data_IF_016622377965
#
_entry.id   IF_016622377965
#
_cell.length_a   1.000
_cell.length_b   1.000
_cell.length_c   1.000
_cell.angle_alpha   90.00
_cell.angle_beta   90.00
_cell.angle_gamma   90.00
#
_symmetry.space_group_name_H-M   'P 1'
#
loop_
_entity.id
_entity.type
_entity.pdbx_description
1 polymer ?
#
# COMPACT_ATOMS: atom_id res chain seq x y z
N UNK A 1 0.14 -68.86 -37.37
CA UNK A 1 -1.22 -68.59 -37.37
C UNK A 1 -1.90 -67.60 -36.45
N UNK A 2 -1.91 -66.57 -37.01
CA UNK A 2 -3.04 -66.24 -38.17
C UNK A 2 -4.34 -66.02 -37.87
N UNK A 3 -5.03 -65.36 -38.21
CA UNK A 3 -5.68 -64.34 -38.10
C UNK A 3 -6.80 -63.52 -38.00
N UNK A 4 -7.12 -61.78 -37.59
CA UNK A 4 -8.20 -61.30 -37.87
C UNK A 4 -8.38 -60.74 -38.96
N UNK A 5 -8.94 -59.87 -39.77
CA UNK A 5 -10.17 -59.33 -39.03
C UNK A 5 -11.65 -59.59 -40.18
N UNK A 6 -12.40 -58.38 -39.26
CA UNK A 6 -13.59 -58.32 -40.48
C UNK A 6 -14.67 -59.38 -41.51
N UNK A 7 -15.93 -58.97 -41.65
CA UNK A 7 -16.16 -57.91 -42.26
C UNK A 7 -17.62 -57.10 -41.81
N UNK A 8 -17.79 -55.42 -41.69
CA UNK A 8 -18.67 -54.64 -42.76
C UNK A 8 -20.19 -54.84 -42.64
N UNK A 9 -20.84 -53.86 -42.78
CA UNK A 9 -22.38 -53.18 -43.55
C UNK A 9 -23.71 -54.06 -42.93
N UNK A 10 -24.73 -53.48 -43.39
CA UNK A 10 -25.08 -51.78 -43.40
C UNK A 10 -26.34 -51.83 -42.95
N UNK A 11 -27.60 -50.42 -43.33
CA UNK A 11 -27.89 -49.81 -44.22
C UNK A 11 -29.10 -48.85 -43.55
N UNK A 12 -29.58 -47.95 -44.37
CA UNK A 12 -30.71 -47.11 -44.69
C UNK A 12 -30.96 -45.98 -43.89
N UNK A 13 -31.87 -44.69 -44.52
CA UNK A 13 -32.19 -43.74 -44.01
C UNK A 13 -32.91 -42.91 -43.79
N UNK A 14 -33.50 -41.08 -44.48
CA UNK A 14 -34.88 -40.87 -44.33
C UNK A 14 -35.55 -40.32 -43.10
N UNK A 15 -36.25 -39.14 -43.30
CA UNK A 15 -35.56 -37.61 -44.20
C UNK A 15 -35.96 -36.18 -43.05
N UNK A 16 -35.62 -35.47 -43.66
CA UNK A 16 -35.56 -34.21 -43.10
C UNK A 16 -37.15 -33.80 -42.60
N UNK A 17 -36.98 -32.94 -41.74
CA UNK A 17 -38.08 -31.95 -41.28
C UNK A 17 -36.94 -30.75 -40.32
N UNK A 18 -37.03 -29.80 -41.31
CA UNK A 18 -36.04 -28.43 -41.04
C UNK A 18 -37.48 -27.53 -40.24
N UNK A 19 -37.18 -27.45 -38.94
CA UNK A 19 -38.25 -26.44 -38.35
C UNK A 19 -37.44 -25.35 -37.58
N UNK A 20 -37.76 -24.33 -37.78
CA UNK A 20 -37.35 -22.80 -37.67
C UNK A 20 -37.57 -21.98 -35.65
N UNK A 21 -36.68 -22.16 -35.12
CA UNK A 21 -36.64 -21.55 -33.95
C UNK A 21 -35.62 -20.42 -33.19
N UNK A 22 -35.85 -19.16 -33.67
CA UNK A 22 -35.43 -18.17 -32.56
C UNK A 22 -33.97 -18.22 -31.73
N UNK A 23 -32.79 -17.40 -33.04
CA UNK A 23 -31.66 -16.88 -32.19
C UNK A 23 -32.00 -15.33 -31.50
N UNK A 24 -32.38 -16.06 -29.97
CA UNK A 24 -32.77 -14.84 -29.50
C UNK A 24 -31.65 -14.85 -27.81
N UNK A 25 -30.90 -15.95 -27.75
CA UNK A 25 -29.87 -15.79 -26.39
C UNK A 25 -28.59 -14.88 -26.84
N UNK A 26 -28.36 -14.93 -27.72
CA UNK A 26 -27.12 -14.36 -27.85
C UNK A 26 -26.74 -12.74 -27.91
N UNK A 27 -27.73 -11.84 -28.40
CA UNK A 27 -27.70 -10.41 -28.69
C UNK A 27 -27.66 -9.78 -27.35
N UNK A 28 -28.80 -9.95 -26.10
CA UNK A 28 -28.36 -9.62 -25.01
C UNK A 28 -27.28 -9.69 -24.52
N UNK A 29 -26.85 -10.29 -24.31
CA UNK A 29 -25.38 -10.82 -23.41
C UNK A 29 -24.35 -9.92 -24.23
N UNK A 30 -24.45 -9.73 -25.99
CA UNK A 30 -23.48 -8.96 -26.34
C UNK A 30 -23.52 -7.56 -26.10
N UNK A 31 -24.86 -7.06 -25.87
CA UNK A 31 -25.38 -6.00 -25.39
C UNK A 31 -25.23 -4.84 -24.04
N UNK A 32 -25.18 -6.20 -23.07
CA UNK A 32 -24.88 -5.87 -21.75
C UNK A 32 -23.18 -5.87 -21.52
N UNK A 33 -22.75 -6.79 -22.24
CA UNK A 33 -21.12 -7.01 -22.07
C UNK A 33 -20.12 -5.51 -22.95
N UNK A 34 -21.52 -4.73 -23.68
CA UNK A 34 -21.23 -3.11 -24.23
C UNK A 34 -21.44 -2.69 -23.40
N UNK A 35 -22.22 -2.40 -22.51
CA UNK A 35 -22.75 -1.50 -21.66
C UNK A 35 -21.96 -1.57 -20.44
N UNK A 36 -21.39 -2.31 -19.99
CA UNK A 36 -20.45 -2.87 -19.23
C UNK A 36 -19.16 -2.14 -19.20
N UNK A 37 -18.92 -2.40 -20.44
CA UNK A 37 -17.87 -1.37 -21.09
C UNK A 37 -17.42 -0.47 -21.49
N UNK A 38 -18.77 0.54 -21.67
CA UNK A 38 -18.80 1.47 -21.48
C UNK A 38 -19.12 2.33 -20.70
N UNK A 39 -19.97 1.58 -19.35
CA UNK A 39 -20.07 2.46 -18.11
C UNK A 39 -18.10 2.54 -17.13
N UNK A 40 -17.33 1.31 -17.92
CA UNK A 40 -16.24 1.59 -16.88
C UNK A 40 -15.96 2.28 -17.92
N UNK A 41 -15.27 2.37 -19.38
CA UNK A 41 -15.16 3.40 -19.91
C UNK A 41 -15.50 5.27 -19.36
N UNK A 42 -16.65 5.16 -18.97
CA UNK A 42 -17.44 6.61 -18.37
C UNK A 42 -16.68 6.91 -17.19
N UNK A 43 -16.86 5.72 -16.31
CA UNK A 43 -15.95 5.97 -14.86
C UNK A 43 -14.33 5.97 -15.04
N UNK A 44 -13.63 5.51 -15.66
CA UNK A 44 -12.56 5.74 -15.76
C UNK A 44 -12.29 7.32 -16.52
N UNK A 45 -12.97 7.63 -17.35
CA UNK A 45 -12.77 9.19 -17.70
C UNK A 45 -13.32 9.81 -16.28
N UNK A 46 -14.27 10.17 -15.76
CA UNK A 46 -14.79 10.82 -14.74
C UNK A 46 -13.88 10.65 -13.58
N UNK A 47 -12.74 9.49 -13.98
CA UNK A 47 -11.89 9.30 -12.85
C UNK A 47 -10.83 10.47 -12.92
N UNK A 48 -10.40 9.98 -14.63
CA UNK A 48 -8.96 10.62 -14.72
C UNK A 48 -9.43 11.77 -15.31
N UNK A 49 -10.49 12.43 -15.69
CA UNK A 49 -10.48 14.35 -15.75
C UNK A 49 -11.36 14.73 -15.03
N UNK A 50 -11.39 16.50 -14.44
CA UNK A 50 -11.94 16.96 -14.02
C UNK A 50 -13.57 17.30 -14.79
N UNK A 51 -14.91 16.92 -13.76
CA UNK A 51 -16.15 17.27 -14.58
C UNK A 51 -15.95 18.54 -15.06
N UNK A 52 -15.68 20.10 -14.66
CA UNK A 52 -16.39 21.16 -14.49
C UNK A 52 -15.03 22.31 -15.31
N UNK A 53 -13.72 21.35 -15.53
CA UNK A 53 -12.51 22.35 -16.53
C UNK A 53 -12.21 21.26 -17.27
N UNK A 54 -12.95 20.09 -17.80
CA UNK A 54 -12.12 19.02 -18.63
C UNK A 54 -10.97 18.62 -18.59
N UNK A 55 -10.25 18.98 -17.43
CA UNK A 55 -8.59 18.77 -17.46
C UNK A 55 -8.14 17.27 -16.68
N UNK A 56 -6.95 16.55 -17.31
CA UNK A 56 -7.05 15.56 -16.55
C UNK A 56 -6.43 16.22 -14.55
N UNK A 57 -6.38 15.20 -14.38
CA UNK A 57 -6.18 14.84 -13.12
C UNK A 57 -5.10 13.90 -12.48
N UNK A 58 -4.71 13.36 -13.69
CA UNK A 58 -3.59 12.08 -13.48
C UNK A 58 -2.26 12.51 -12.57
N UNK A 59 -1.77 14.34 -12.78
CA UNK A 59 -0.39 14.55 -11.98
C UNK A 59 -1.19 14.25 -9.95
N UNK A 60 -2.17 14.72 -9.69
CA UNK A 60 -3.00 13.85 -8.49
C UNK A 60 -2.71 12.75 -8.21
N UNK A 61 -2.94 11.87 -9.34
CA UNK A 61 -3.23 10.36 -9.16
C UNK A 61 -1.96 9.47 -9.03
N UNK A 62 -1.03 10.20 -10.09
CA UNK A 62 0.54 9.63 -9.83
C UNK A 62 0.72 10.49 -8.69
N UNK A 63 1.05 11.48 -8.35
CA UNK A 63 1.13 11.78 -7.17
C UNK A 63 0.80 11.25 -5.69
N UNK A 64 -0.16 10.76 -6.01
CA UNK A 64 -0.88 10.30 -4.43
C UNK A 64 -0.27 8.55 -4.42
N UNK A 65 0.03 7.85 -5.32
CA UNK A 65 1.04 6.86 -4.84
C UNK A 65 2.34 6.70 -4.55
N UNK A 66 2.78 8.03 -5.08
CA UNK A 66 4.54 8.34 -4.34
C UNK A 66 4.34 9.00 -3.02
N UNK A 67 3.42 9.84 -2.66
CA UNK A 67 3.28 10.68 -1.24
C UNK A 67 3.24 9.28 -0.23
N UNK A 68 2.70 8.30 -0.20
CA UNK A 68 3.44 7.62 1.07
C UNK A 68 4.24 7.18 1.15
N UNK A 69 5.21 6.94 0.41
CA UNK A 69 6.50 6.58 -0.25
C UNK A 69 7.59 7.36 -0.38
N UNK A 70 7.31 8.51 -0.68
CA UNK A 70 8.44 9.80 -0.51
C UNK A 70 8.71 10.70 0.67
N UNK A 71 6.93 10.81 0.64
CA UNK A 71 6.53 12.29 1.65
C UNK A 71 6.33 11.57 3.43
N UNK A 72 5.52 11.28 3.69
CA UNK A 72 5.14 10.53 4.82
C UNK A 72 4.02 9.31 4.28
N UNK A 73 4.70 8.21 5.16
CA UNK A 73 3.92 7.04 5.12
C UNK A 73 2.29 6.83 5.46
N UNK A 74 2.45 7.61 6.38
CA UNK A 74 0.79 7.59 7.26
C UNK A 74 0.60 9.43 7.02
N UNK A 75 0.56 9.92 5.92
CA UNK A 75 0.05 11.10 5.62
C UNK A 75 -1.30 11.24 5.29
N UNK A 76 -1.97 12.13 6.15
CA UNK A 76 -3.35 11.89 5.94
C UNK A 76 -3.90 13.45 5.29
N UNK A 77 -3.84 13.48 3.71
CA UNK A 77 -3.68 14.53 3.21
C UNK A 77 -4.75 15.55 2.99
N UNK A 78 -5.90 15.40 3.01
CA UNK A 78 -7.51 16.22 3.46
C UNK A 78 -6.73 16.63 5.30
N UNK A 79 -6.56 15.76 5.93
CA UNK A 79 -6.32 16.68 7.40
C UNK A 79 -5.24 17.83 7.31
N UNK A 80 -4.01 16.92 6.58
CA UNK A 80 -2.58 18.02 7.01
C UNK A 80 -2.90 19.36 6.28
N UNK A 81 -3.76 19.07 4.89
CA UNK A 81 -3.65 20.26 3.94
C UNK A 81 -5.11 21.09 4.73
N UNK A 82 -6.05 20.48 5.70
CA UNK A 82 -6.70 21.53 6.30
C UNK A 82 -6.25 22.05 7.81
N UNK A 83 -4.82 21.35 8.10
CA UNK A 83 -4.28 22.23 9.31
C UNK A 83 -3.33 23.26 8.83
N UNK A 84 -2.63 22.94 8.28
CA UNK A 84 -1.34 23.71 7.29
C UNK A 84 -2.52 24.79 6.67
N UNK A 85 -3.13 24.94 5.90
CA UNK A 85 -4.16 25.93 5.28
C UNK A 85 -4.73 27.21 6.82
N UNK A 86 -5.08 26.58 7.89
CA UNK A 86 -5.26 27.02 8.90
C UNK A 86 -4.12 27.77 9.83
N UNK A 87 -2.88 27.45 10.20
CA UNK A 87 -1.80 27.71 10.38
C UNK A 87 -1.08 28.74 9.71
N UNK A 88 -1.31 28.65 8.42
CA UNK A 88 -0.66 29.83 7.52
C UNK A 88 -1.57 30.75 7.04
N UNK A 89 -3.10 30.48 7.94
CA UNK A 89 -3.67 31.64 7.69
C UNK A 89 -3.54 32.67 8.66
N UNK A 90 -3.55 31.99 10.23
CA UNK A 90 -2.66 32.30 11.40
C UNK A 90 -1.93 33.29 11.17
N UNK A 91 -0.59 32.57 10.78
CA UNK A 91 0.92 33.06 10.02
C UNK A 91 0.01 34.73 9.29
N UNK A 92 -0.97 34.70 8.61
CA UNK A 92 -0.85 36.10 7.77
C UNK A 92 -1.62 36.81 8.35
N UNK A 93 -2.59 36.25 9.31
CA UNK A 93 -3.14 37.16 10.19
C UNK A 93 -2.09 38.34 11.01
N UNK A 94 -1.35 37.39 11.63
CA UNK A 94 -0.42 37.61 12.73
C UNK A 94 0.21 38.66 12.12
N UNK A 95 1.34 38.70 10.94
CA UNK A 95 1.90 38.62 10.23
C UNK A 95 1.41 40.37 9.50
N UNK A 96 0.04 40.46 9.81
CA UNK A 96 -0.76 41.73 9.02
C UNK A 96 -1.16 42.60 10.28
N UNK A 97 -1.45 41.90 11.47
CA UNK A 97 -0.88 42.45 13.15
C UNK A 97 -0.05 43.32 13.16
N UNK A 98 1.37 42.60 12.88
CA UNK A 98 2.66 43.18 13.03
C UNK A 98 2.75 44.18 12.20
N UNK A 99 2.09 44.53 11.59
CA UNK A 99 1.91 45.49 10.10
C UNK A 99 1.24 47.01 10.52
N UNK A 100 -0.15 46.35 11.17
CA UNK A 100 -1.69 47.35 11.60
C UNK A 100 -1.29 47.50 13.04
N UNK A 101 -0.78 46.77 14.14
CA UNK A 101 -1.12 47.18 15.31
C UNK A 101 0.37 48.03 15.61
N UNK A 102 0.30 49.11 15.10
CA UNK A 102 0.16 50.44 15.85
C UNK A 102 -1.33 50.63 16.72
N UNK A 103 -2.49 49.53 16.68
CA UNK A 103 -3.68 49.95 17.61
C UNK A 103 -3.99 48.48 17.83
N UNK A 104 -4.05 48.03 19.11
CA UNK A 104 -5.12 46.77 19.90
C UNK A 104 -6.19 46.32 18.72
N UNK A 105 -6.42 45.15 18.83
CA UNK A 105 -6.69 43.97 19.41
C UNK A 105 -6.70 42.59 19.16
N UNK A 106 -6.08 41.62 19.93
CA UNK A 106 -6.32 40.02 19.96
C UNK A 106 -7.67 39.77 19.33
N UNK A 107 -7.89 38.49 18.74
CA UNK A 107 -9.10 37.92 18.40
C UNK A 107 -9.65 36.82 19.36
N UNK A 108 -10.94 36.36 19.30
CA UNK A 108 -10.63 35.21 20.15
C UNK A 108 -10.79 33.69 19.25
N UNK A 109 -10.83 32.53 20.26
CA UNK A 109 -10.62 31.18 19.21
C UNK A 109 -11.46 31.00 18.29
N UNK A 110 -10.67 30.23 17.07
CA UNK A 110 -11.77 30.13 16.15
C UNK A 110 -11.42 28.76 15.56
N UNK A 111 -10.41 27.87 15.95
CA UNK A 111 -9.72 26.31 15.42
C UNK A 111 -9.59 25.36 16.55
N UNK A 112 -10.89 25.26 17.12
CA UNK A 112 -11.36 23.29 17.92
C UNK A 112 -10.41 22.99 17.37
N UNK A 113 -10.03 22.38 15.88
CA UNK A 113 -9.01 21.56 15.40
C UNK A 113 -7.50 21.28 16.14
N UNK A 114 -7.11 22.61 16.28
CA UNK A 114 -5.85 22.75 16.78
C UNK A 114 -5.66 22.78 18.10
N UNK A 115 -6.42 22.96 18.99
CA UNK A 115 -6.73 22.88 20.57
C UNK A 115 -5.90 21.76 21.24
N UNK A 116 -6.56 20.65 20.41
CA UNK A 116 -6.14 19.01 21.03
C UNK A 116 -5.00 18.25 20.19
N UNK A 117 -4.28 19.26 19.54
CA UNK A 117 -3.15 19.01 18.44
C UNK A 117 -1.71 19.12 18.98
N UNK A 118 -0.62 18.14 19.05
CA UNK A 118 0.35 18.33 19.52
C UNK A 118 1.04 18.65 18.35
N UNK A 119 2.39 19.95 18.90
CA UNK A 119 3.14 20.53 17.74
C UNK A 119 3.60 19.93 16.77
N UNK A 120 4.05 18.87 17.39
CA UNK A 120 4.90 17.85 16.12
C UNK A 120 3.78 17.34 15.22
N UNK A 121 2.62 17.16 15.62
CA UNK A 121 1.31 16.64 14.42
C UNK A 121 1.32 18.31 13.83
N UNK A 122 0.83 18.97 14.17
CA UNK A 122 1.30 20.57 13.55
C UNK A 122 2.28 20.55 12.71
N UNK A 123 3.74 21.01 12.81
CA UNK A 123 5.30 21.01 12.23
C UNK A 123 4.78 19.47 11.02
N UNK A 124 4.40 18.92 11.43
CA UNK A 124 4.53 17.53 10.67
C UNK A 124 3.04 17.61 9.64
N UNK A 125 1.99 18.14 10.04
CA UNK A 125 1.09 18.64 8.57
C UNK A 125 1.47 19.95 7.88
N UNK A 126 2.26 20.65 8.54
CA UNK A 126 2.66 21.86 7.42
C UNK A 126 3.93 21.37 6.59
N UNK A 127 5.04 20.42 7.03
CA UNK A 127 5.95 19.98 6.37
C UNK A 127 5.24 18.88 5.37
N UNK A 128 4.06 18.30 5.57
CA UNK A 128 3.67 17.13 4.47
C UNK A 128 2.69 18.17 3.77
N UNK A 129 2.23 19.08 4.25
CA UNK A 129 1.55 20.03 2.86
C UNK A 129 2.39 20.99 2.24
N UNK A 130 3.57 21.25 2.58
CA UNK A 130 4.57 22.39 1.44
C UNK A 130 5.36 21.26 0.98
N UNK A 131 5.86 20.06 1.01
CA UNK A 131 6.41 18.93 0.37
C UNK A 131 5.42 18.70 -0.99
N UNK A 132 4.02 18.59 -1.00
CA UNK A 132 3.11 17.78 -1.48
C UNK A 132 2.91 18.91 -2.29
N UNK A 133 2.57 20.29 -2.29
CA UNK A 133 2.30 21.79 -3.00
C UNK A 133 3.71 21.61 -3.69
N UNK A 134 4.85 21.11 -3.21
CA UNK A 134 6.11 21.76 -3.95
C UNK A 134 6.36 20.50 -5.07
N UNK A 135 5.73 19.24 -4.66
CA UNK A 135 6.29 17.82 -5.66
C UNK A 135 4.49 17.97 -6.17
N UNK A 136 3.38 18.81 -6.34
CA UNK A 136 2.28 18.73 -7.42
C UNK A 136 2.03 20.57 -7.69
N UNK A 137 2.51 21.12 -8.33
CA UNK A 137 2.61 22.54 -8.58
C UNK A 137 1.13 22.94 -8.78
N UNK A 138 0.34 21.68 -9.47
CA UNK A 138 -1.01 22.39 -9.45
C UNK A 138 -2.06 22.67 -8.33
N UNK A 139 -1.70 21.89 -6.53
CA UNK A 139 -1.95 22.71 -6.15
C UNK A 139 -1.61 24.16 -5.64
N UNK A 140 -0.85 24.79 -6.53
CA UNK A 140 -0.46 25.90 -5.81
C UNK A 140 -1.34 26.92 -6.61
N UNK A 141 -1.63 26.19 -8.17
CA UNK A 141 -2.99 27.37 -8.94
C UNK A 141 -4.10 26.96 -8.93
N UNK A 142 -4.24 26.00 -8.19
CA UNK A 142 -5.30 25.55 -7.52
C UNK A 142 -5.92 26.18 -5.60
N UNK A 143 -5.35 26.46 -5.35
CA UNK A 143 -5.18 27.28 -3.88
C UNK A 143 -5.51 28.98 -3.97
N UNK A 144 -4.72 29.38 -5.46
CA UNK A 144 -4.88 30.19 -5.38
C UNK A 144 -6.44 30.73 -5.47
N UNK A 145 -7.20 30.05 -6.43
CA UNK A 145 -8.38 30.02 -7.17
C UNK A 145 -9.63 29.96 -5.73
N UNK A 146 -9.46 29.68 -5.01
CA UNK A 146 -10.21 29.79 -3.74
C UNK A 146 -11.56 28.33 -4.19
N UNK A 147 -11.18 27.47 -5.18
CA UNK A 147 -12.27 26.12 -5.21
C UNK A 147 -12.14 25.46 -4.25
N UNK A 148 -12.74 25.63 -3.11
CA UNK A 148 -13.09 24.40 -2.32
C UNK A 148 -13.41 23.09 -2.65
N UNK A 149 -14.55 23.09 -2.92
CA UNK A 149 -15.06 21.54 -3.58
C UNK A 149 -14.45 20.83 -4.35
N UNK A 150 -13.74 21.68 -5.57
CA UNK A 150 -12.64 20.91 -6.11
C UNK A 150 -11.71 20.00 -5.76
N UNK A 151 -11.07 21.41 -4.86
CA UNK A 151 -9.73 20.75 -3.73
C UNK A 151 -10.37 19.94 -2.69
N UNK A 152 -11.56 19.65 -2.12
CA UNK A 152 -11.86 18.77 -0.96
C UNK A 152 -11.92 17.51 -1.66
N UNK A 153 -12.56 17.29 -2.98
CA UNK A 153 -12.92 16.26 -4.05
C UNK A 153 -11.35 15.48 -4.47
N UNK A 154 -10.98 16.37 -4.79
CA UNK A 154 -8.95 15.85 -5.12
C UNK A 154 -8.50 15.46 -4.09
N UNK A 155 -8.91 16.00 -2.73
CA UNK A 155 -7.81 15.10 -1.50
C UNK A 155 -8.65 13.89 -0.56
N UNK A 156 -9.82 14.36 -0.79
CA UNK A 156 -10.56 12.93 -0.83
C UNK A 156 -10.24 11.84 -1.68
N UNK A 157 -9.98 11.82 -2.86
CA UNK A 157 -9.49 11.12 -4.02
C UNK A 157 -7.75 10.36 -3.90
N UNK A 158 -7.25 11.48 -3.56
CA UNK A 158 -5.77 10.91 -3.60
C UNK A 158 -5.56 10.32 -2.19
N UNK A 159 -6.77 10.70 -0.99
CA UNK A 159 -6.38 10.05 -0.03
C UNK A 159 -6.92 8.42 0.02
N UNK A 160 -7.40 7.97 -0.77
CA UNK A 160 -7.98 7.10 -1.30
C UNK A 160 -7.64 6.16 -1.84
N UNK A 161 -6.66 7.00 -2.95
CA UNK A 161 -5.09 6.18 -3.77
C UNK A 161 -4.41 5.80 -2.92
N UNK A 162 -3.61 6.45 -2.25
CA UNK A 162 -2.43 6.56 -0.92
C UNK A 162 -3.01 5.32 0.00
N UNK A 163 -4.44 5.49 0.51
CA UNK A 163 -4.52 3.96 1.29
C UNK A 163 -4.11 2.88 0.76
N UNK A 164 -5.02 2.32 -1.01
CA UNK A 164 -5.21 1.90 -1.75
C UNK A 164 -3.39 1.45 -2.10
N UNK A 165 -2.75 1.95 -2.17
CA UNK A 165 -1.29 1.86 -2.19
C UNK A 165 -0.28 1.14 -1.37
N UNK A 166 -0.52 1.88 -0.10
CA UNK A 166 -0.19 1.54 1.49
C UNK A 166 -0.39 -0.31 1.57
N UNK A 167 -1.94 -0.53 0.95
CA UNK A 167 -2.76 -1.55 1.44
C UNK A 167 -2.39 -2.81 0.07
N UNK A 168 -1.84 -2.34 -1.17
CA UNK A 168 -1.32 -3.29 -2.64
C UNK A 168 -0.07 -3.30 -2.01
N UNK A 169 0.60 -2.56 -1.38
CA UNK A 169 2.58 -3.11 -1.38
C UNK A 169 2.66 -3.97 -0.18
N UNK A 170 1.61 -3.74 1.30
CA UNK A 170 1.25 -4.58 2.39
C UNK A 170 0.76 -6.10 2.14
N UNK A 171 0.12 -6.25 0.85
CA UNK A 171 -0.87 -7.53 0.59
C UNK A 171 -0.10 -8.05 -0.76
N UNK A 172 0.52 -7.67 -1.59
CA UNK A 172 0.93 -8.36 -2.44
C UNK A 172 2.71 -9.04 -1.99
N UNK A 173 3.08 -8.46 -1.27
CA UNK A 173 4.53 -8.72 0.23
C UNK A 173 4.08 -9.57 0.89
N UNK A 174 2.87 -9.83 1.17
CA UNK A 174 2.29 -11.40 2.14
C UNK A 174 3.06 -12.68 1.80
N UNK A 175 2.67 -12.58 0.51
CA UNK A 175 2.57 -14.04 0.04
C UNK A 175 3.89 -14.21 -0.65
N UNK A 176 4.66 -13.47 -0.65
CA UNK A 176 6.42 -13.76 -1.12
C UNK A 176 7.57 -13.42 0.22
N UNK A 177 6.96 -13.16 1.83
CA UNK A 177 7.45 -12.96 2.65
C UNK A 177 8.26 -13.94 2.87
N UNK A 178 7.77 -15.89 2.72
CA UNK A 178 8.45 -16.92 3.04
C UNK A 178 9.49 -17.36 2.13
N UNK A 179 9.57 -16.53 0.75
CA UNK A 179 10.87 -16.78 -0.56
C UNK A 179 11.98 -15.94 -0.18
N UNK A 180 11.69 -14.87 0.80
CA UNK A 180 12.46 -14.52 1.07
C UNK A 180 13.68 -14.55 2.57
N UNK A 181 12.63 -15.18 3.25
CA UNK A 181 13.48 -15.72 4.84
C UNK A 181 14.99 -16.20 4.01
N UNK A 182 14.91 -17.37 3.48
CA UNK A 182 16.35 -17.88 3.77
C UNK A 182 17.36 -16.79 3.08
N UNK A 183 18.93 -17.00 4.26
CA UNK A 183 19.55 -16.34 3.10
C UNK A 183 20.25 -16.65 2.22
N UNK A 184 20.14 -18.08 1.28
CA UNK A 184 20.49 -18.45 0.19
C UNK A 184 18.99 -19.06 -0.03
N UNK A 185 18.01 -18.65 -0.88
CA UNK A 185 16.35 -18.86 -1.49
C UNK A 185 17.14 -20.26 -2.77
N UNK A 186 18.15 -19.82 -3.32
CA UNK A 186 18.36 -20.97 -4.14
C UNK A 186 19.02 -22.68 -3.39
N UNK A 187 19.58 -22.93 -2.40
CA UNK A 187 19.84 -23.48 -1.46
C UNK A 187 19.37 -23.80 -0.29
N UNK A 188 18.23 -23.18 0.11
CA UNK A 188 17.43 -22.86 1.47
C UNK A 188 16.16 -22.85 1.56
N UNK A 189 15.40 -23.29 1.94
CA UNK A 189 14.04 -23.08 1.98
C UNK A 189 13.62 -22.99 3.87
N UNK A 190 12.28 -22.61 3.69
CA UNK A 190 11.56 -22.75 5.27
C UNK A 190 11.28 -24.07 5.96
N UNK A 191 11.47 -24.19 7.06
CA UNK A 191 11.23 -25.58 7.34
C UNK A 191 10.44 -24.96 9.11
N UNK A 192 9.07 -25.65 9.21
CA UNK A 192 8.39 -26.25 8.40
C UNK A 192 7.69 -25.18 6.91
N UNK A 193 7.52 -25.95 6.12
CA UNK A 193 7.37 -25.20 4.58
C UNK A 193 5.92 -24.58 5.15
N UNK A 194 5.51 -23.89 4.36
CA UNK A 194 4.26 -22.36 4.08
C UNK A 194 3.92 -23.02 3.18
N UNK A 195 2.27 -23.46 3.26
CA UNK A 195 1.76 -23.58 2.18
C UNK A 195 1.13 -22.16 1.72
N UNK A 196 1.48 -21.03 0.84
CA UNK A 196 0.85 -20.19 0.22
C UNK A 196 0.25 -20.44 -0.99
N UNK A 197 -0.92 -21.06 -0.80
CA UNK A 197 -1.63 -21.69 -1.64
C UNK A 197 -3.07 -21.09 -1.58
N UNK A 198 -3.92 -21.29 0.08
CA UNK A 198 -5.10 -20.61 -0.10
C UNK A 198 -5.04 -18.92 0.30
N UNK A 199 -6.38 -18.65 0.40
CA UNK A 199 -6.02 -16.95 0.99
C UNK A 199 -6.37 -17.17 2.64
N UNK A 200 -6.85 -18.58 3.40
CA UNK A 200 -7.68 -18.47 4.79
C UNK A 200 -6.11 -19.15 5.75
N UNK A 201 -5.17 -19.80 5.20
CA UNK A 201 -4.27 -20.56 6.24
C UNK A 201 -3.34 -19.55 6.05
N UNK A 202 -3.23 -18.55 7.11
CA UNK A 202 -2.15 -17.59 7.67
C UNK A 202 -1.44 -18.22 9.20
N UNK A 203 -1.91 -19.39 9.66
CA UNK A 203 -1.22 -19.71 11.03
C UNK A 203 0.02 -20.24 11.37
N UNK A 204 0.88 -20.30 9.86
CA UNK A 204 2.42 -20.93 9.96
C UNK A 204 3.41 -18.92 10.06
N UNK A 205 2.86 -17.99 9.99
CA UNK A 205 3.44 -17.06 9.90
C UNK A 205 3.67 -16.39 11.54
N UNK A 206 4.68 -15.40 11.02
CA UNK A 206 4.98 -14.80 11.87
C UNK A 206 5.57 -15.38 13.28
N UNK A 207 5.49 -14.93 14.80
CA UNK A 207 5.74 -15.85 15.59
C UNK A 207 5.53 -17.79 15.97
N UNK A 208 4.78 -17.95 15.46
CA UNK A 208 4.16 -19.10 15.17
C UNK A 208 5.06 -20.23 14.43
N UNK A 209 6.14 -19.79 13.51
CA UNK A 209 6.44 -20.35 12.72
C UNK A 209 8.70 -19.97 13.00
N UNK A 210 9.13 -20.94 13.07
CA UNK A 210 10.42 -20.41 14.17
C UNK A 210 11.45 -19.50 13.25
N UNK A 211 11.53 -19.69 12.22
CA UNK A 211 12.35 -18.70 11.03
C UNK A 211 12.27 -17.53 11.15
N UNK A 212 10.84 -17.44 10.82
CA UNK A 212 10.03 -16.06 10.87
C UNK A 212 9.98 -15.64 12.39
N UNK A 213 9.85 -16.13 13.37
CA UNK A 213 9.81 -15.70 14.80
C UNK A 213 11.48 -15.18 15.14
N UNK A 214 12.66 -15.59 14.80
CA UNK A 214 13.40 -15.20 15.05
C UNK A 214 14.02 -13.98 13.82
N UNK A 215 13.89 -13.70 12.85
CA UNK A 215 13.96 -12.59 12.02
C UNK A 215 13.49 -11.27 12.92
N UNK A 216 11.73 -11.39 13.42
CA UNK A 216 11.17 -10.54 14.28
C UNK A 216 11.61 -10.45 15.94
N UNK A 217 12.69 -10.60 15.86
CA UNK A 217 12.67 -10.46 17.95
C UNK A 217 14.76 -10.92 17.92
N UNK A 218 15.40 -9.60 18.16
CA UNK A 218 16.68 -9.95 18.73
C UNK A 218 17.05 -11.16 20.20
N UNK A 219 15.88 -10.77 20.78
CA UNK A 219 15.78 -11.66 21.93
C UNK A 219 15.74 -13.26 21.75
N UNK A 220 15.25 -14.04 20.19
CA UNK A 220 14.57 -15.14 20.09
C UNK A 220 15.84 -15.65 19.61
N UNK A 221 17.04 -14.92 18.61
CA UNK A 221 18.09 -15.17 18.09
C UNK A 221 19.28 -15.49 19.33
N UNK A 222 18.92 -14.87 20.20
CA UNK A 222 19.96 -15.53 21.64
C UNK A 222 19.18 -16.35 22.23
N UNK A 223 18.25 -16.85 22.27
CA UNK A 223 17.45 -17.84 23.12
C UNK A 223 15.88 -18.36 22.95
N UNK A 224 16.70 -19.08 22.02
CA UNK A 224 15.61 -19.42 20.99
C UNK A 224 14.77 -20.16 21.35
N UNK A 225 14.16 -21.52 22.55
CA UNK A 225 13.06 -22.00 22.79
C UNK A 225 12.11 -21.54 23.41
N UNK A 226 12.28 -21.10 24.90
CA UNK A 226 11.22 -21.07 25.57
C UNK A 226 11.37 -19.80 25.76
N UNK A 227 11.70 -18.64 25.33
CA UNK A 227 11.07 -17.12 24.58
C UNK A 227 10.02 -17.68 23.72
N UNK A 228 10.28 -18.17 22.79
CA UNK A 228 9.28 -18.38 21.43
C UNK A 228 7.60 -18.35 22.47
N UNK A 229 7.46 -19.45 23.37
CA UNK A 229 6.52 -19.66 24.33
C UNK A 229 5.81 -18.74 24.62
N UNK A 230 6.79 -17.80 25.73
CA UNK A 230 6.67 -16.43 26.27
C UNK A 230 6.46 -15.00 25.58
N UNK A 231 6.68 -15.51 23.77
CA UNK A 231 6.32 -14.30 22.95
C UNK A 231 4.85 -14.77 22.46
N UNK A 232 4.58 -15.97 22.49
CA UNK A 232 2.92 -16.34 21.87
C UNK A 232 2.04 -16.56 23.14
N UNK A 233 2.27 -16.19 24.34
CA UNK A 233 1.64 -16.42 25.54
C UNK A 233 1.57 -14.76 25.84
N UNK A 234 2.06 -13.59 24.99
CA UNK A 234 1.65 -12.55 25.46
C UNK A 234 2.67 -11.75 26.52
N UNK A 235 3.54 -13.45 26.72
CA UNK A 235 4.30 -12.67 28.50
C UNK A 235 5.56 -11.89 28.24
N UNK A 236 5.88 -11.69 27.00
CA UNK A 236 7.02 -10.59 26.58
C UNK A 236 6.47 -10.04 25.18
N UNK A 237 5.80 -8.99 25.72
CA UNK A 237 5.34 -7.94 24.80
C UNK A 237 6.42 -7.30 23.54
N UNK A 238 5.92 -7.27 22.67
CA UNK A 238 7.36 -7.11 21.25
C UNK A 238 6.83 -5.29 21.31
N UNK A 239 7.64 -3.80 21.63
CA UNK A 239 7.38 -3.34 21.38
C UNK A 239 8.32 -2.33 20.18
N UNK A 240 7.89 -1.09 20.05
CA UNK A 240 9.05 -0.59 18.88
C UNK A 240 10.08 -0.44 19.29
N UNK A 241 10.33 -0.47 20.63
CA UNK A 241 12.10 -0.16 20.83
C UNK A 241 12.46 -1.68 20.91
N UNK A 242 11.96 -3.23 20.57
CA UNK A 242 12.51 -4.00 20.13
C UNK A 242 12.45 -3.99 18.83
N UNK A 243 13.61 -3.94 18.11
CA UNK A 243 13.74 -3.78 16.66
C UNK A 243 14.08 -5.24 15.98
N UNK A 244 13.09 -5.47 14.92
CA UNK A 244 13.30 -7.10 14.41
C UNK A 244 14.92 -7.40 13.88
N UNK A 245 15.23 -8.56 14.57
CA UNK A 245 16.65 -9.27 14.14
C UNK A 245 16.95 -9.08 12.65
N UNK A 246 16.20 -9.12 12.02
CA UNK A 246 16.24 -9.27 10.37
C UNK A 246 16.60 -7.69 9.68
N UNK A 247 17.01 -6.52 10.65
CA UNK A 247 17.12 -5.35 10.21
C UNK A 247 19.07 -5.64 10.31
N UNK A 248 19.58 -6.64 11.21
CA UNK A 248 21.07 -6.20 10.99
C UNK A 248 21.68 -7.24 10.40
N UNK A 249 22.93 -6.73 9.51
CA UNK A 249 23.52 -7.68 9.42
C UNK A 249 24.40 -8.77 9.55
N UNK A 250 24.43 -10.40 8.79
CA UNK A 250 24.59 -11.57 9.37
C UNK A 250 24.47 -12.55 8.15
N UNK A 251 24.64 -13.55 7.99
CA UNK A 251 23.98 -14.37 7.62
C UNK A 251 22.60 -15.54 8.15
N UNK A 252 23.12 -15.31 9.60
CA UNK A 252 21.77 -15.39 10.30
C UNK A 252 21.17 -14.50 10.82
N UNK A 253 19.83 -14.06 11.24
CA UNK A 253 19.06 -12.85 12.16
C UNK A 253 19.64 -12.35 12.92
N UNK A 254 20.74 -11.07 13.09
CA UNK A 254 21.28 -10.72 14.22
C UNK A 254 22.33 -10.84 14.96
N UNK A 255 23.34 -11.82 13.58
CA UNK A 255 24.55 -12.43 13.96
C UNK A 255 25.22 -10.98 14.37
N UNK A 256 25.66 -10.18 13.87
CA UNK A 256 26.47 -8.94 13.59
C UNK A 256 25.65 -7.98 15.23
N UNK A 257 24.93 -8.27 16.07
CA UNK A 257 24.21 -7.14 16.61
C UNK A 257 25.10 -6.89 17.91
N UNK A 258 25.27 -6.04 18.27
CA UNK A 258 25.99 -5.46 19.26
C UNK A 258 24.77 -4.51 20.42
N UNK A 259 24.76 -5.18 21.10
CA UNK A 259 23.93 -4.61 22.31
C UNK A 259 24.52 -3.31 22.88
N UNK A 260 25.84 -2.71 22.86
CA UNK A 260 26.80 -1.80 23.67
C UNK A 260 26.26 -0.72 22.18
N UNK A 261 26.28 -0.85 20.91
CA UNK A 261 26.25 -0.02 19.88
C UNK A 261 25.18 -0.39 19.02
N UNK A 262 23.99 -0.32 19.23
CA UNK A 262 22.51 -0.63 18.33
C UNK A 262 22.66 -0.06 17.21
N UNK A 263 23.47 0.82 16.96
CA UNK A 263 23.56 1.21 15.38
C UNK A 263 24.13 0.52 14.46
N UNK A 264 24.95 -0.15 14.88
CA UNK A 264 26.15 -0.73 14.17
C UNK A 264 25.40 -2.13 13.52
N UNK A 265 25.47 -2.47 12.13
CA UNK A 265 24.40 -3.50 11.00
C UNK A 265 23.18 -2.95 10.77
N UNK A 266 22.53 -1.93 11.50
CA UNK A 266 21.43 -1.91 11.81
C UNK A 266 20.55 -1.19 10.01
N UNK A 267 19.95 -1.71 9.65
CA UNK A 267 19.56 -1.33 8.42
C UNK A 267 20.13 -2.36 7.10
N UNK A 268 20.83 -3.06 7.57
CA UNK A 268 21.89 -4.06 6.71
C UNK A 268 22.36 -5.38 6.54
N UNK A 269 20.80 -6.02 7.42
CA UNK A 269 19.99 -7.41 7.13
C UNK A 269 19.73 -7.29 5.39
N UNK A 270 20.24 -8.56 4.85
CA UNK A 270 19.73 -8.86 3.63
C UNK A 270 18.51 -9.00 3.77
N UNK A 271 17.72 -8.99 4.66
CA UNK A 271 15.88 -8.75 4.58
C UNK A 271 15.70 -7.93 3.68
N UNK A 272 16.05 -6.72 4.66
CA UNK A 272 15.63 -5.24 4.06
C UNK A 272 16.01 -4.68 2.40
N UNK A 273 16.52 -5.23 1.52
CA UNK A 273 16.80 -5.09 0.36
C UNK A 273 16.02 -5.85 -0.62
N UNK A 274 15.43 -7.10 -0.24
CA UNK A 274 14.75 -7.91 -0.51
C UNK A 274 13.36 -7.16 -0.71
N UNK A 275 13.34 -6.99 0.73
CA UNK A 275 11.35 -6.45 0.69
C UNK A 275 11.47 -5.21 0.24
N UNK A 276 11.86 -4.08 -0.02
CA UNK A 276 12.33 -2.94 -0.60
C UNK A 276 12.25 -3.03 -1.91
N UNK A 277 12.91 -4.00 -2.63
CA UNK A 277 12.97 -4.03 -4.44
C UNK A 277 11.82 -4.81 -4.70
N UNK A 278 10.66 -5.85 -3.97
CA UNK A 278 9.82 -6.17 -4.03
C UNK A 278 8.39 -4.93 -3.51
N UNK A 279 9.00 -4.08 -3.15
CA UNK A 279 7.77 -2.90 -3.40
C UNK A 279 7.82 -1.67 -4.37
N UNK A 280 9.29 -1.71 -4.03
CA UNK A 280 9.55 -0.70 -5.53
C UNK A 280 9.97 -0.74 -6.89
N UNK A 281 10.46 -2.18 -7.13
CA UNK A 281 10.57 -2.71 -8.31
C UNK A 281 10.27 -4.19 -8.47
N UNK A 282 9.27 -4.61 -7.66
CA UNK A 282 8.29 -5.55 -8.12
C UNK A 282 9.11 -7.21 -7.45
N UNK A 283 8.34 -8.42 -7.55
CA UNK A 283 8.38 -9.53 -6.68
C UNK A 283 10.02 -9.90 -7.34
N UNK A 284 9.83 -10.11 -8.94
CA UNK A 284 10.63 -10.44 -9.88
C UNK A 284 12.20 -9.85 -9.50
N UNK A 285 12.84 -8.80 -9.13
CA UNK A 285 13.51 -8.08 -8.92
C UNK A 285 13.97 -8.56 -7.26
N UNK A 286 13.38 -8.77 -6.45
CA UNK A 286 13.56 -9.65 -5.07
C UNK A 286 14.48 -10.42 -4.34
N UNK A 287 14.80 -11.11 -5.36
CA UNK A 287 16.28 -11.97 -4.73
C UNK A 287 17.41 -11.48 -6.64
N UNK A 288 17.44 -10.91 -6.89
CA UNK A 288 18.70 -10.65 -7.26
C UNK A 288 19.55 -9.62 -6.55
N UNK A 289 20.85 -9.88 -6.79
CA UNK A 289 21.73 -9.05 -6.01
C UNK A 289 22.00 -7.38 -6.64
#
# INVERSE_FOLDING_TARGET
MNSSPSDMEDDSALDLKHNRSSKKGTSKTLQDGKQRKLKEKKKIKEELYDPSDGKSLDPFWNAAQWIPRDIDLYCNITSDFRIAMILKSIDKEDQQRLKDTAGSKQPQNKHSVLDNMSEDDKQRAVSNFDKIVDFVPEFKKMLHRKNKDKLDFILKKMYTIMRSTRADDSSRLRKDIPKYVPPDPSTMSLNPPILTGSKEDRSGLGFAHPQLALLLCLIMATKMSKTRIKLLDGRIRVTASKLPAFMYIGFEPAEQYNPNAIHEGLLKGYYVPRVYRHIFTGPGTALKD
#
